data_IF_390841437331
#
_entry.id   IF_390841437331
#
_cell.length_a   1.000
_cell.length_b   1.000
_cell.length_c   1.000
_cell.angle_alpha   90.00
_cell.angle_beta   90.00
_cell.angle_gamma   90.00
#
_symmetry.space_group_name_H-M   'P 1'
#
loop_
_entity.id
_entity.type
_entity.pdbx_description
1 polymer ?
#
# COMPACT_ATOMS: atom_id res chain seq x y z
N UNK A 1 -27.54 -6.57 8.55
CA UNK A 1 -26.83 -7.95 8.75
C UNK A 1 -26.46 -7.98 8.22
N UNK A 2 -24.85 -7.38 7.46
CA UNK A 2 -24.26 -8.21 7.01
C UNK A 2 -22.53 -7.85 7.69
N UNK A 3 -22.06 -7.26 8.66
CA UNK A 3 -20.70 -6.76 9.07
C UNK A 3 -20.05 -8.05 9.10
N UNK A 4 -20.70 -9.20 10.05
CA UNK A 4 -19.77 -10.05 10.25
C UNK A 4 -19.32 -11.05 9.10
N UNK A 5 -20.23 -11.25 7.77
CA UNK A 5 -19.52 -11.53 6.62
C UNK A 5 -18.44 -10.68 6.19
N UNK A 6 -18.85 -9.81 6.24
CA UNK A 6 -17.83 -8.68 5.53
C UNK A 6 -16.01 -8.82 6.17
N UNK A 7 -16.69 -9.18 7.86
CA UNK A 7 -15.21 -9.13 8.33
C UNK A 7 -14.81 -10.11 8.48
N UNK A 8 -15.27 -11.48 7.98
CA UNK A 8 -15.17 -12.86 7.64
C UNK A 8 -13.94 -12.71 6.00
N UNK A 9 -14.47 -12.27 5.42
CA UNK A 9 -13.99 -12.11 3.73
C UNK A 9 -12.58 -11.33 4.77
N UNK A 10 -12.86 -9.81 4.84
CA UNK A 10 -11.56 -8.96 5.30
C UNK A 10 -10.19 -9.93 6.21
N UNK A 11 -10.75 -10.67 7.01
CA UNK A 11 -9.66 -11.43 7.67
C UNK A 11 -9.59 -12.65 6.82
N UNK A 12 -9.58 -12.63 6.21
CA UNK A 12 -9.01 -14.05 5.15
C UNK A 12 -8.00 -13.28 4.14
N UNK A 13 -8.70 -12.37 3.86
CA UNK A 13 -7.43 -11.68 2.83
C UNK A 13 -6.49 -10.90 3.36
N UNK A 14 -6.62 -10.64 4.18
CA UNK A 14 -5.67 -10.01 5.06
C UNK A 14 -4.63 -11.29 5.84
N UNK A 15 -5.28 -12.65 6.37
CA UNK A 15 -4.55 -13.54 6.36
C UNK A 15 -3.78 -13.97 4.94
N UNK A 16 -4.35 -14.28 3.91
CA UNK A 16 -3.96 -14.76 2.82
C UNK A 16 -2.81 -13.82 2.36
N UNK A 17 -2.83 -12.30 2.43
CA UNK A 17 -1.65 -11.22 2.52
C UNK A 17 -0.72 -11.11 3.14
N UNK A 18 -0.46 -11.62 4.44
CA UNK A 18 0.43 -11.76 5.55
C UNK A 18 1.04 -12.94 5.42
N UNK A 19 0.90 -14.28 4.68
CA UNK A 19 0.97 -15.41 5.24
C UNK A 19 1.41 -16.13 3.24
N UNK A 20 1.23 -14.83 2.56
CA UNK A 20 1.92 -15.12 0.99
C UNK A 20 2.94 -14.39 0.79
N UNK A 21 4.02 -15.33 1.19
CA UNK A 21 5.23 -15.18 0.70
C UNK A 21 5.65 -14.76 -0.91
N UNK A 22 5.69 -13.68 -0.74
CA UNK A 22 5.86 -12.74 -2.36
C UNK A 22 7.75 -13.10 -2.49
N UNK A 23 7.73 -13.88 -3.50
CA UNK A 23 9.15 -14.32 -3.76
C UNK A 23 8.94 -12.79 -4.30
N UNK A 24 10.51 -11.80 -3.65
CA UNK A 24 11.15 -11.18 -4.37
C UNK A 24 11.33 -10.84 -6.26
N UNK A 25 11.27 -10.44 -7.08
CA UNK A 25 11.77 -10.89 -7.93
C UNK A 25 12.95 -10.01 -7.99
N UNK A 26 14.06 -10.76 -8.00
CA UNK A 26 15.26 -10.69 -8.01
C UNK A 26 16.49 -10.52 -8.87
N UNK A 27 16.11 -10.86 -10.01
CA UNK A 27 16.41 -10.00 -11.56
C UNK A 27 15.93 -8.49 -11.97
N UNK A 28 14.69 -8.42 -11.46
CA UNK A 28 14.67 -6.88 -11.33
C UNK A 28 15.19 -6.05 -10.04
N UNK A 29 15.31 -6.58 -9.01
CA UNK A 29 15.87 -6.28 -8.08
C UNK A 29 17.73 -5.60 -7.67
N UNK A 30 18.33 -6.95 -8.96
CA UNK A 30 19.25 -6.90 -9.35
C UNK A 30 19.60 -5.64 -10.43
N UNK A 31 18.80 -5.50 -11.36
CA UNK A 31 18.71 -4.44 -12.55
C UNK A 31 18.70 -3.33 -12.47
N UNK A 32 17.80 -3.02 -10.79
CA UNK A 32 17.59 -2.02 -10.02
C UNK A 32 19.27 -1.19 -9.72
N UNK A 33 19.25 -2.38 -8.37
CA UNK A 33 20.86 -1.83 -7.45
C UNK A 33 22.11 -1.79 -8.84
N UNK A 34 22.30 -2.36 -9.98
CA UNK A 34 22.78 -2.28 -11.07
C UNK A 34 22.68 -1.21 -12.38
N UNK A 35 21.24 -0.57 -12.24
CA UNK A 35 21.40 0.53 -12.79
C UNK A 35 20.82 1.68 -12.36
N UNK A 36 21.29 2.30 -11.12
CA UNK A 36 21.15 3.02 -10.34
C UNK A 36 22.42 4.00 -10.20
N UNK A 37 23.25 3.40 -10.97
CA UNK A 37 24.57 4.10 -11.48
C UNK A 37 24.34 4.98 -13.05
N UNK A 38 23.54 4.72 -13.67
CA UNK A 38 23.27 5.61 -15.02
C UNK A 38 21.88 6.16 -15.19
N UNK A 39 21.76 6.64 -14.66
CA UNK A 39 19.86 7.39 -14.68
C UNK A 39 18.87 7.46 -13.20
N UNK A 40 19.64 9.13 -13.38
CA UNK A 40 18.31 9.90 -12.40
C UNK A 40 17.59 10.22 -13.42
N UNK A 41 16.00 10.14 -13.00
CA UNK A 41 14.87 10.84 -13.54
C UNK A 41 13.72 10.22 -13.17
N UNK A 42 13.13 10.35 -11.59
CA UNK A 42 12.63 11.52 -11.72
C UNK A 42 11.02 11.11 -11.84
N UNK A 43 10.54 9.78 -11.17
CA UNK A 43 8.82 10.19 -11.04
C UNK A 43 8.77 10.11 -9.37
N UNK A 44 8.79 11.21 -8.47
CA UNK A 44 8.31 11.48 -7.51
C UNK A 44 6.82 11.96 -8.23
N UNK A 45 5.75 10.51 -8.27
CA UNK A 45 4.28 10.87 -8.56
C UNK A 45 3.98 10.94 -6.86
N UNK A 46 2.91 12.24 -7.15
CA UNK A 46 2.63 13.38 -5.80
C UNK A 46 0.97 12.42 -5.03
N UNK A 47 1.52 11.23 -4.29
CA UNK A 47 0.27 10.93 -3.93
C UNK A 47 0.68 11.64 -2.14
N UNK A 48 0.46 13.47 -2.12
CA UNK A 48 0.53 13.96 -0.63
C UNK A 48 -0.88 14.57 -0.59
N UNK A 49 -1.98 14.10 -1.07
CA UNK A 49 -3.43 14.99 -1.13
C UNK A 49 -4.63 14.17 -0.87
N UNK A 50 -4.65 13.45 0.42
CA UNK A 50 -5.61 12.87 1.03
C UNK A 50 -5.53 12.66 2.61
N UNK A 51 -4.37 13.67 3.08
CA UNK A 51 -4.91 13.69 4.81
C UNK A 51 -5.51 15.10 5.26
N UNK A 52 -6.33 15.84 4.90
CA UNK A 52 -6.72 17.25 5.35
C UNK A 52 -8.16 16.57 5.80
N UNK A 53 -8.95 16.12 5.49
CA UNK A 53 -10.43 15.62 5.74
C UNK A 53 -10.84 14.54 6.76
N UNK A 54 -9.62 14.25 7.78
CA UNK A 54 -9.83 14.14 8.86
C UNK A 54 -10.24 15.51 9.79
N UNK A 55 -11.18 16.28 9.50
CA UNK A 55 -11.86 17.24 9.92
C UNK A 55 -12.64 17.01 11.25
N UNK A 56 -12.21 16.71 12.30
CA UNK A 56 -12.91 16.45 13.42
C UNK A 56 -14.61 16.64 13.24
N UNK A 57 -15.22 15.98 13.74
CA UNK A 57 -16.86 15.82 13.45
C UNK A 57 -17.37 16.10 14.80
N UNK A 58 -16.85 16.34 15.66
CA UNK A 58 -17.22 17.15 17.43
C UNK A 58 -17.72 18.29 17.48
N UNK A 59 -17.27 19.57 16.53
CA UNK A 59 -17.40 20.57 16.98
C UNK A 59 -18.77 21.23 16.59
N UNK A 60 -19.98 20.38 16.37
CA UNK A 60 -21.17 20.70 16.15
C UNK A 60 -22.05 19.83 17.20
N UNK A 61 -22.74 20.40 17.90
CA UNK A 61 -23.79 20.19 18.56
C UNK A 61 -23.85 20.21 20.60
#
# INVERSE_FOLDING_TARGET
MGRGRAKAKQTKVARALKYSSQEPDLLRLQRELSGAEDGTEGDSDEDADDTDDISDPAARG
#
